data_IF_480582624040
#
_entry.id   IF_480582624040
#
_cell.length_a   1.000
_cell.length_b   1.000
_cell.length_c   1.000
_cell.angle_alpha   90.00
_cell.angle_beta   90.00
_cell.angle_gamma   90.00
#
_symmetry.space_group_name_H-M   'P 1'
#
loop_
_entity.id
_entity.type
_entity.pdbx_description
1 polymer ?
#
# COMPACT_ATOMS: atom_id res chain seq x y z
N UNK A 1 -29.25 18.35 22.98
CA UNK A 1 -29.67 17.44 22.64
C UNK A 1 -28.57 15.92 22.57
N UNK A 2 -28.96 15.11 23.31
CA UNK A 2 -27.78 14.25 23.62
C UNK A 2 -27.20 13.45 22.12
N UNK A 3 -25.89 12.94 21.88
CA UNK A 3 -25.74 12.52 20.76
C UNK A 3 -25.75 11.23 20.93
N UNK A 4 -26.77 10.57 19.69
CA UNK A 4 -27.21 9.63 19.61
C UNK A 4 -25.55 8.62 19.67
N UNK A 5 -25.14 7.77 20.75
CA UNK A 5 -23.43 6.97 20.51
C UNK A 5 -23.96 6.26 19.33
N UNK A 6 -23.32 5.83 18.30
CA UNK A 6 -23.42 4.48 17.19
C UNK A 6 -23.60 3.21 17.94
N UNK A 7 -24.81 2.97 17.74
CA UNK A 7 -25.04 1.36 17.95
C UNK A 7 -24.05 0.32 17.14
N UNK A 8 -23.27 -0.52 18.56
CA UNK A 8 -22.20 -1.10 18.25
C UNK A 8 -23.29 -2.73 17.71
N UNK A 9 -23.21 -3.06 15.98
CA UNK A 9 -23.58 -3.85 15.70
C UNK A 9 -22.92 -4.92 15.82
N UNK A 10 -23.09 -5.98 16.53
CA UNK A 10 -22.58 -6.79 16.81
C UNK A 10 -23.29 -8.49 15.81
N UNK A 11 -22.90 -8.81 15.03
CA UNK A 11 -23.38 -10.00 13.94
C UNK A 11 -22.52 -9.85 12.67
N UNK A 12 -22.47 -11.17 11.92
CA UNK A 12 -21.86 -11.15 10.02
C UNK A 12 -22.15 -9.76 9.45
N UNK A 13 -22.54 -8.76 9.65
CA UNK A 13 -22.82 -7.74 9.29
C UNK A 13 -21.43 -6.54 9.63
N UNK A 14 -21.03 -6.87 11.25
CA UNK A 14 -20.11 -6.35 11.65
C UNK A 14 -18.82 -6.04 10.80
N UNK A 15 -17.96 -7.24 10.69
CA UNK A 15 -17.15 -7.51 8.96
C UNK A 15 -17.65 -6.39 8.04
N UNK A 16 -18.98 -5.71 8.09
CA UNK A 16 -19.28 -4.77 6.91
C UNK A 16 -19.71 -3.11 7.49
N UNK A 17 -19.26 -3.27 9.03
CA UNK A 17 -19.74 -1.91 9.70
C UNK A 17 -18.92 -1.01 9.34
N UNK A 18 -17.36 -0.58 9.21
CA UNK A 18 -16.32 0.11 8.43
C UNK A 18 -16.15 -0.90 7.47
N UNK A 19 -15.40 0.40 6.44
CA UNK A 19 -15.13 0.28 5.01
C UNK A 19 -13.60 -0.33 5.35
N UNK A 20 -12.80 -0.24 5.90
CA UNK A 20 -11.53 -1.17 5.87
C UNK A 20 -11.72 -2.05 6.41
N UNK A 21 -12.34 -2.87 7.59
CA UNK A 21 -12.77 -4.04 7.75
C UNK A 21 -12.52 -5.72 6.77
N UNK A 22 -13.19 -5.23 5.50
CA UNK A 22 -12.93 -6.90 4.69
C UNK A 22 -12.13 -6.59 4.07
N UNK A 23 -11.62 -5.38 3.82
CA UNK A 23 -10.22 -5.16 3.09
C UNK A 23 -8.72 -5.91 3.89
N UNK A 24 -8.83 -5.30 4.92
CA UNK A 24 -7.68 -5.90 6.10
C UNK A 24 -7.86 -7.47 6.25
N UNK A 25 -9.05 -8.00 6.28
CA UNK A 25 -9.05 -9.38 6.77
C UNK A 25 -9.24 -10.21 5.57
N UNK A 26 -10.18 -9.78 4.22
CA UNK A 26 -9.90 -10.34 3.24
C UNK A 26 -8.34 -10.44 2.89
N UNK A 27 -7.14 -9.50 2.67
CA UNK A 27 -5.79 -9.12 2.17
C UNK A 27 -5.53 -10.38 3.43
N UNK A 28 -5.44 -10.40 4.53
CA UNK A 28 -4.98 -11.37 5.78
C UNK A 28 -5.16 -12.48 5.25
N UNK A 29 -6.13 -12.96 5.11
CA UNK A 29 -7.21 -14.51 4.56
C UNK A 29 -6.33 -14.67 3.35
N UNK A 30 -6.32 -14.32 2.31
CA UNK A 30 -5.85 -14.39 1.15
C UNK A 30 -4.37 -14.12 1.24
N UNK A 31 -3.48 -13.19 2.09
CA UNK A 31 -2.46 -13.73 2.51
C UNK A 31 -2.01 -15.25 2.97
N UNK A 32 -2.15 -16.00 3.77
CA UNK A 32 -2.86 -17.13 4.42
C UNK A 32 -2.88 -18.50 3.60
N UNK A 33 -3.78 -18.61 2.84
CA UNK A 33 -4.06 -19.10 1.21
C UNK A 33 -2.94 -18.77 0.37
N UNK A 34 -2.75 -17.78 -0.13
CA UNK A 34 -1.93 -17.86 -1.24
C UNK A 34 -0.53 -18.30 -0.66
N UNK A 35 -0.02 -18.31 0.73
CA UNK A 35 1.45 -19.02 1.03
C UNK A 35 1.65 -20.32 0.77
N UNK A 36 0.78 -21.06 1.22
CA UNK A 36 0.36 -22.18 1.28
C UNK A 36 0.43 -22.76 -0.62
N UNK A 37 -0.32 -22.12 -1.24
CA UNK A 37 -0.68 -22.53 -2.77
C UNK A 37 0.51 -21.97 -3.72
N UNK A 38 1.34 -21.27 -2.92
CA UNK A 38 2.61 -20.48 -3.57
C UNK A 38 3.73 -21.68 -3.42
N UNK A 39 3.61 -22.25 -2.23
CA UNK A 39 4.59 -23.11 -1.65
C UNK A 39 4.03 -24.91 -2.22
N UNK A 40 3.16 -25.32 -2.61
CA UNK A 40 2.81 -26.07 -3.08
C UNK A 40 2.71 -26.00 -5.09
N UNK A 41 2.72 -24.90 -5.50
CA UNK A 41 3.08 -24.36 -6.97
C UNK A 41 4.62 -24.70 -7.05
N UNK A 42 5.70 -23.83 -6.16
CA UNK A 42 6.66 -23.86 -6.36
C UNK A 42 7.57 -25.42 -5.85
N UNK A 43 7.03 -25.96 -5.48
CA UNK A 43 7.69 -27.72 -5.16
C UNK A 43 6.74 -28.39 -6.17
N UNK A 44 6.12 -28.18 -7.16
CA UNK A 44 5.31 -28.82 -8.41
C UNK A 44 4.21 -29.70 -7.75
N UNK A 45 4.00 -29.79 -6.59
CA UNK A 45 2.71 -30.21 -6.11
C UNK A 45 1.07 -29.83 -6.78
N UNK A 46 0.98 -28.75 -7.15
CA UNK A 46 -0.03 -28.26 -7.82
C UNK A 46 0.46 -27.90 -9.33
N UNK A 47 -0.08 -27.52 -10.36
CA UNK A 47 0.02 -26.74 -11.29
C UNK A 47 -0.98 -25.77 -11.57
N UNK A 48 -0.69 -24.93 -11.84
CA UNK A 48 -2.00 -23.70 -11.86
C UNK A 48 -0.79 -22.37 -12.52
N UNK A 49 -1.73 -21.08 -13.17
CA UNK A 49 -0.61 -19.96 -13.29
C UNK A 49 0.56 -19.92 -14.33
N UNK A 50 0.31 -20.96 -14.96
CA UNK A 50 1.51 -21.29 -16.18
C UNK A 50 2.19 -20.48 -16.55
N UNK A 51 1.25 -19.84 -17.45
CA UNK A 51 1.80 -18.45 -17.64
C UNK A 51 2.85 -17.44 -17.21
N UNK A 52 2.24 -17.49 -15.94
CA UNK A 52 2.80 -16.38 -14.99
C UNK A 52 4.13 -17.18 -14.37
N UNK A 53 4.10 -18.07 -13.99
CA UNK A 53 5.26 -19.29 -13.58
C UNK A 53 5.13 -19.22 -11.46
N UNK A 54 5.53 -19.73 -11.03
CA UNK A 54 5.68 -19.71 -9.38
C UNK A 54 5.96 -18.26 -8.84
N UNK A 55 6.88 -18.24 -9.26
CA UNK A 55 7.71 -16.52 -9.01
C UNK A 55 6.95 -15.33 -9.12
N UNK A 56 6.06 -14.86 -10.39
CA UNK A 56 5.66 -14.14 -10.89
C UNK A 56 3.89 -14.36 -10.39
N UNK A 57 3.32 -15.41 -9.83
CA UNK A 57 2.36 -15.59 -9.51
C UNK A 57 2.61 -14.84 -8.12
N UNK A 58 3.10 -15.33 -7.52
CA UNK A 58 3.55 -14.93 -6.03
C UNK A 58 4.13 -13.69 -5.53
N UNK A 59 5.03 -12.77 -6.94
CA UNK A 59 5.44 -12.00 -6.10
C UNK A 59 3.41 -10.85 -6.51
N UNK A 60 2.91 -11.34 -7.76
CA UNK A 60 1.72 -10.63 -7.64
C UNK A 60 0.51 -10.58 -6.75
N UNK A 61 0.39 -12.00 -6.31
CA UNK A 61 -0.46 -11.59 -5.53
C UNK A 61 -0.24 -11.35 -4.04
N UNK A 62 1.31 -10.64 -3.82
CA UNK A 62 1.37 -10.51 -2.60
C UNK A 62 1.62 -8.77 -2.46
N UNK A 63 1.69 -8.15 -4.15
CA UNK A 63 1.60 -7.28 -4.07
C UNK A 63 0.41 -6.81 -4.56
N UNK A 64 -0.55 -6.97 -5.43
CA UNK A 64 -1.58 -6.43 -5.92
C UNK A 64 -2.68 -7.14 -5.17
N UNK A 65 -2.36 -8.36 -4.69
CA UNK A 65 -3.34 -9.22 -3.71
C UNK A 65 -3.92 -8.78 -2.63
N UNK A 66 -2.55 -9.46 -2.26
CA UNK A 66 -2.70 -8.45 -0.15
C UNK A 66 -2.42 -7.05 -0.36
N UNK A 67 -1.19 -6.71 -0.87
CA UNK A 67 -0.88 -5.13 -0.77
C UNK A 67 -1.88 -4.16 -0.96
N UNK A 68 -2.24 -4.59 -2.47
CA UNK A 68 -3.46 -3.48 -2.85
C UNK A 68 -4.51 -3.56 -1.78
N UNK A 69 -5.50 -4.62 -1.50
CA UNK A 69 -6.28 -4.77 -0.51
C UNK A 69 -6.21 -3.62 1.18
N UNK A 70 -4.64 -4.17 1.36
CA UNK A 70 -4.10 -3.22 2.82
C UNK A 70 -4.18 -1.74 2.32
N UNK A 71 -3.39 -1.24 1.28
CA UNK A 71 -3.58 0.09 1.02
C UNK A 71 -4.71 1.06 0.62
N UNK A 72 -5.91 -0.35 0.00
CA UNK A 72 -7.47 0.33 -0.03
C UNK A 72 -7.86 0.54 1.30
N UNK A 73 -7.91 -0.56 2.21
CA UNK A 73 -8.41 -0.57 3.33
C UNK A 73 -7.49 0.43 4.36
N UNK A 74 -6.65 1.00 4.38
CA UNK A 74 -6.24 2.04 4.89
C UNK A 74 -6.54 3.04 4.22
N UNK A 75 -6.75 3.71 2.98
CA UNK A 75 -7.25 4.54 2.10
C UNK A 75 -8.51 5.31 2.37
N UNK A 76 -9.42 4.02 2.76
CA UNK A 76 -10.98 4.18 3.25
C UNK A 76 -11.22 5.04 4.25
N UNK A 77 -9.96 4.51 5.37
CA UNK A 77 -9.87 5.00 6.74
C UNK A 77 -9.28 6.84 6.45
N UNK A 78 -8.07 6.78 5.97
CA UNK A 78 -7.70 7.82 5.97
C UNK A 78 -7.89 9.18 5.32
N UNK A 79 -8.58 8.90 4.32
CA UNK A 79 -9.54 10.06 3.14
C UNK A 79 -10.88 10.73 4.23
N UNK A 80 -10.95 11.71 4.66
CA UNK A 80 -12.28 12.09 5.11
C UNK A 80 -13.36 12.49 4.01
N UNK A 81 -14.87 11.81 4.31
CA UNK A 81 -15.62 12.27 3.07
C UNK A 81 -16.14 13.44 3.62
N UNK A 82 -15.82 14.67 2.95
CA UNK A 82 -17.02 15.87 3.25
C UNK A 82 -18.32 15.88 3.80
N UNK A 83 -19.20 14.90 2.90
CA UNK A 83 -20.34 14.48 3.64
C UNK A 83 -20.65 14.00 5.00
N UNK A 84 -19.59 13.85 5.66
CA UNK A 84 -20.08 13.30 6.68
C UNK A 84 -20.07 11.26 6.82
N UNK A 85 -20.02 10.86 5.46
CA UNK A 85 -20.02 9.37 5.52
C UNK A 85 -18.33 8.71 5.46
N UNK A 86 -18.06 7.42 4.85
CA UNK A 86 -16.72 7.09 4.20
C UNK A 86 -17.18 7.61 2.93
N UNK A 87 -15.96 7.32 1.59
CA UNK A 87 -16.38 7.82 0.11
C UNK A 87 -17.19 6.22 -0.12
N UNK A 88 -17.17 5.01 0.49
CA UNK A 88 -17.78 3.96 0.28
C UNK A 88 -17.93 3.25 1.55
N UNK A 89 -19.38 3.09 1.25
CA UNK A 89 -20.25 2.27 2.60
C UNK A 89 -21.17 1.16 1.59
N UNK A 90 -21.43 -0.05 2.18
CA UNK A 90 -22.48 -1.11 2.21
C UNK A 90 -22.50 -1.20 0.62
N UNK A 91 -22.94 -1.45 -0.32
CA UNK A 91 -23.48 -1.43 -1.51
C UNK A 91 -21.77 -1.52 -2.35
N UNK A 92 -21.73 -0.12 -2.31
CA UNK A 92 -20.69 -0.01 -3.41
C UNK A 92 -19.10 -0.21 -2.59
N UNK A 93 -18.82 -0.54 -1.26
CA UNK A 93 -17.94 -1.37 -0.99
C UNK A 93 -18.25 -2.81 -1.27
N UNK A 94 -19.45 -3.41 -0.89
CA UNK A 94 -19.60 -4.79 -1.34
C UNK A 94 -18.97 -5.16 -2.68
N UNK A 95 -19.42 -4.25 -3.90
CA UNK A 95 -18.91 -4.01 -5.38
C UNK A 95 -17.57 -4.05 -5.24
N UNK A 96 -16.89 -3.16 -4.65
CA UNK A 96 -15.42 -3.53 -4.77
C UNK A 96 -14.53 -4.17 -4.43
N UNK A 97 -15.18 -5.09 -3.03
CA UNK A 97 -14.35 -6.16 -2.76
C UNK A 97 -14.47 -7.84 -3.57
N UNK A 98 -15.84 -7.54 -3.88
CA UNK A 98 -16.55 -8.64 -4.55
C UNK A 98 -15.70 -8.58 -6.63
N UNK A 99 -14.86 -7.22 -6.98
CA UNK A 99 -14.26 -6.50 -8.21
C UNK A 99 -12.85 -7.76 -7.26
N UNK A 100 -12.08 -7.42 -6.40
CA UNK A 100 -11.04 -7.44 -5.65
C UNK A 100 -10.95 -9.32 -5.44
N UNK A 101 -11.84 -9.81 -5.05
CA UNK A 101 -12.22 -11.28 -4.94
C UNK A 101 -11.89 -11.83 -5.77
N UNK A 102 -12.60 -11.19 -7.35
CA UNK A 102 -12.83 -12.02 -8.63
C UNK A 102 -11.53 -11.50 -9.40
N UNK A 103 -10.82 -11.03 -8.91
CA UNK A 103 -9.01 -10.97 -9.52
C UNK A 103 -8.24 -11.94 -9.21
N UNK A 104 -8.64 -12.11 -7.60
CA UNK A 104 -7.67 -13.34 -7.22
C UNK A 104 -7.77 -14.71 -8.01
N UNK A 105 -9.52 -14.82 -7.88
CA UNK A 105 -9.71 -15.93 -8.78
C UNK A 105 -9.70 -16.37 -9.98
N UNK A 106 -9.70 -15.20 -10.88
CA UNK A 106 -9.26 -14.71 -11.81
C UNK A 106 -7.68 -15.12 -12.43
N UNK A 107 -7.07 -15.29 -11.83
CA UNK A 107 -5.56 -15.22 -11.30
C UNK A 107 -5.24 -16.90 -10.83
N UNK A 108 -5.87 -17.92 -9.89
CA UNK A 108 -6.18 -19.15 -9.74
C UNK A 108 -6.58 -19.99 -10.91
N UNK A 109 -7.62 -19.64 -11.57
CA UNK A 109 -8.26 -20.26 -13.08
C UNK A 109 -7.69 -19.14 -14.15
N UNK A 110 -6.18 -18.48 -14.03
CA UNK A 110 -5.79 -18.13 -15.30
C UNK A 110 -5.68 -19.26 -16.42
N UNK A 111 -4.86 -20.53 -16.36
CA UNK A 111 -4.53 -21.03 -17.27
C UNK A 111 -6.48 -21.92 -18.22
N UNK A 112 -7.61 -21.14 -17.61
CA UNK A 112 -9.08 -21.87 -17.79
C UNK A 112 -9.76 -20.71 -18.24
N UNK A 113 -9.59 -19.58 -17.88
CA UNK A 113 -10.48 -18.45 -18.76
C UNK A 113 -9.55 -17.55 -19.06
N UNK A 114 -7.88 -18.09 -19.62
CA UNK A 114 -7.06 -16.84 -20.33
C UNK A 114 -6.50 -15.93 -19.77
N UNK A 115 -5.22 -15.87 -20.24
CA UNK A 115 -4.05 -14.69 -19.46
C UNK A 115 -4.83 -13.34 -19.14
N UNK A 116 -5.18 -12.71 -20.74
CA UNK A 116 -5.78 -11.50 -20.89
C UNK A 116 -7.45 -11.24 -20.26
N UNK A 117 -8.14 -12.31 -19.97
CA UNK A 117 -9.33 -12.12 -19.31
C UNK A 117 -9.29 -12.16 -17.78
N UNK A 118 -8.33 -12.38 -17.06
CA UNK A 118 -7.74 -12.93 -15.96
C UNK A 118 -6.92 -11.24 -15.97
N UNK A 119 -5.95 -10.89 -16.57
CA UNK A 119 -5.58 -9.77 -16.09
C UNK A 119 -6.52 -8.20 -16.40
N UNK A 120 -7.73 -8.68 -16.69
CA UNK A 120 -8.28 -7.37 -17.51
C UNK A 120 -9.65 -7.34 -16.03
N UNK A 121 -9.72 -8.29 -15.48
CA UNK A 121 -10.40 -8.49 -14.09
C UNK A 121 -9.72 -8.17 -13.13
N UNK A 122 -8.64 -8.48 -12.60
CA UNK A 122 -7.91 -8.42 -11.76
C UNK A 122 -7.23 -6.90 -11.98
N UNK A 123 -7.20 -5.73 -13.25
CA UNK A 123 -7.10 -4.75 -13.00
C UNK A 123 -8.01 -3.51 -12.94
N UNK A 124 -9.12 -4.47 -13.11
CA UNK A 124 -10.45 -3.24 -12.61
C UNK A 124 -10.70 -3.51 -11.43
N UNK A 125 -10.18 -3.68 -10.30
CA UNK A 125 -9.89 -3.46 -8.86
C UNK A 125 -8.99 -2.38 -8.60
N UNK A 126 -8.02 -2.13 -8.81
CA UNK A 126 -6.76 -0.68 -8.61
C UNK A 126 -7.95 -0.05 -9.79
N UNK A 127 -8.10 -0.20 -10.90
CA UNK A 127 -8.26 1.24 -11.77
C UNK A 127 -9.62 1.99 -10.79
N UNK A 128 -10.70 0.77 -10.54
CA UNK A 128 -12.17 1.23 -9.89
C UNK A 128 -11.68 2.28 -8.78
N UNK A 129 -10.80 1.81 -8.21
CA UNK A 129 -10.13 2.54 -7.08
C UNK A 129 -9.49 3.96 -6.88
N UNK A 130 -8.77 3.57 -7.81
CA UNK A 130 -8.29 5.18 -8.44
C UNK A 130 -8.96 5.73 -8.46
N UNK A 131 -10.24 5.91 -9.87
CA UNK A 131 -10.95 6.31 -10.52
C UNK A 131 -12.20 7.20 -9.17
N UNK A 132 -12.59 6.11 -7.89
CA UNK A 132 -13.47 6.68 -7.12
C UNK A 132 -12.70 7.48 -6.27
N UNK A 133 -11.08 7.36 -6.03
CA UNK A 133 -10.39 8.53 -5.07
C UNK A 133 -10.42 9.63 -5.76
N UNK A 134 -10.17 9.67 -7.32
CA UNK A 134 -10.04 10.64 -7.95
C UNK A 134 -10.75 11.61 -8.50
N UNK A 135 -12.43 10.91 -8.43
CA UNK A 135 -13.49 11.77 -8.41
C UNK A 135 -13.75 12.50 -7.24
N UNK A 136 -13.56 11.79 -5.97
CA UNK A 136 -13.41 12.20 -4.80
C UNK A 136 -12.50 13.28 -4.14
N UNK A 137 -11.43 13.48 -4.97
CA UNK A 137 -10.51 14.51 -5.03
C UNK A 137 -11.04 15.94 -5.87
N UNK A 138 -11.35 15.82 -6.60
CA UNK A 138 -12.08 16.44 -7.48
C UNK A 138 -13.27 16.97 -7.23
N UNK A 139 -14.33 16.79 -6.79
CA UNK A 139 -15.60 17.08 -6.55
C UNK A 139 -15.09 17.63 -4.93
N UNK A 140 -14.31 17.39 -3.84
CA UNK A 140 -14.35 18.06 -2.36
C UNK A 140 -13.08 18.85 -2.98
N UNK A 141 -12.36 19.12 -3.83
CA UNK A 141 -11.67 20.16 -4.20
C UNK A 141 -10.12 19.92 -3.70
N UNK A 142 -10.11 18.28 -2.89
CA UNK A 142 -9.11 18.37 -1.87
C UNK A 142 -7.53 17.66 -2.51
N UNK A 143 -6.88 19.05 -2.65
CA UNK A 143 -5.62 19.00 -3.26
C UNK A 143 -4.55 18.53 -2.81
N UNK A 144 -4.49 18.39 -1.13
CA UNK A 144 -4.11 18.35 -0.30
C UNK A 144 -3.80 16.48 -0.60
N UNK A 145 -4.85 15.82 -1.06
CA UNK A 145 -4.95 14.01 -0.97
C UNK A 145 -4.60 13.88 -2.73
N UNK A 146 -4.45 15.24 -3.14
CA UNK A 146 -4.33 14.58 -5.37
C UNK A 146 -3.11 13.64 -5.10
N UNK A 147 -1.96 13.68 -4.34
CA UNK A 147 -0.57 13.07 -4.60
C UNK A 147 -1.14 11.57 -3.94
N UNK A 148 -2.27 11.41 -3.02
CA UNK A 148 -2.07 9.93 -3.02
C UNK A 148 -2.79 9.53 -4.11
N UNK A 149 -3.92 10.13 -4.70
CA UNK A 149 -4.76 9.61 -5.86
C UNK A 149 -3.45 9.14 -6.81
N UNK A 150 -2.71 10.60 -7.65
CA UNK A 150 -1.83 10.03 -8.52
C UNK A 150 -0.90 8.51 -8.11
N UNK A 151 -0.15 8.81 -6.93
CA UNK A 151 0.44 7.14 -6.50
C UNK A 151 -0.71 6.04 -6.57
N UNK A 152 -1.88 6.13 -6.46
CA UNK A 152 -3.00 5.05 -6.85
C UNK A 152 -2.61 4.83 -8.23
N UNK A 153 -3.24 5.81 -9.44
CA UNK A 153 -2.59 6.06 -10.71
C UNK A 153 -1.40 5.24 -10.97
N UNK A 154 -0.49 5.26 -10.70
CA UNK A 154 0.80 4.94 -10.77
C UNK A 154 0.62 3.38 -10.17
N UNK A 155 0.29 2.69 -9.03
CA UNK A 155 -0.47 1.97 -9.03
C UNK A 155 -0.95 0.85 -9.41
N UNK A 156 -2.22 1.30 -10.50
CA UNK A 156 -2.75 0.73 -10.75
C UNK A 156 -2.22 0.32 -12.62
N UNK A 157 -1.68 1.53 -12.86
CA UNK A 157 -0.41 1.46 -13.63
C UNK A 157 0.81 0.03 -13.82
N UNK A 158 1.04 0.21 -12.57
CA UNK A 158 2.36 -1.30 -12.49
C UNK A 158 1.76 -2.22 -12.36
N UNK A 159 0.65 -2.73 -12.07
CA UNK A 159 -0.57 -3.69 -12.25
C UNK A 159 -0.53 -4.52 -13.87
N UNK A 160 -0.97 -3.06 -14.63
CA UNK A 160 -1.83 -2.99 -15.98
C UNK A 160 -0.04 -3.71 -16.55
N UNK A 161 0.91 -3.14 -16.10
CA UNK A 161 2.69 -3.54 -17.01
C UNK A 161 2.71 -4.54 -16.77
N UNK A 162 2.80 -5.24 -15.32
CA UNK A 162 3.21 -6.26 -14.65
C UNK A 162 2.31 -7.60 -15.52
N UNK A 163 1.50 -7.43 -15.99
CA UNK A 163 0.21 -8.37 -17.13
C UNK A 163 0.63 -8.18 -18.25
N UNK A 164 1.33 -6.52 -18.72
CA UNK A 164 1.86 -7.17 -20.24
C UNK A 164 2.97 -7.55 -20.20
N UNK A 165 4.03 -6.82 -19.52
CA UNK A 165 5.20 -8.40 -19.16
C UNK A 165 5.02 -9.44 -19.01
N UNK A 166 4.44 -9.80 -18.31
CA UNK A 166 4.08 -11.16 -18.40
C UNK A 166 3.12 -12.08 -19.50
N UNK A 167 2.31 -11.05 -20.67
CA UNK A 167 2.38 -11.37 -22.06
C UNK A 167 3.21 -11.69 -23.24
N UNK A 168 4.33 -10.23 -22.94
CA UNK A 168 5.34 -9.74 -23.86
C UNK A 168 6.28 -10.56 -23.60
N UNK A 169 6.58 -11.01 -22.50
CA UNK A 169 8.27 -11.25 -22.42
C UNK A 169 7.99 -12.43 -21.15
N UNK A 170 7.18 -12.86 -20.53
CA UNK A 170 7.08 -14.31 -20.11
C UNK A 170 7.49 -14.19 -18.82
N UNK A 171 8.05 -12.09 -18.23
CA UNK A 171 8.84 -12.53 -16.56
C UNK A 171 8.80 -10.87 -16.52
N UNK A 172 7.95 -10.38 -15.57
CA UNK A 172 7.74 -8.76 -14.99
C UNK A 172 9.48 -8.52 -14.57
N UNK A 173 9.91 -7.24 -15.56
CA UNK A 173 11.38 -6.85 -15.09
C UNK A 173 11.30 -5.71 -14.26
N UNK A 174 10.43 -4.65 -14.74
CA UNK A 174 9.77 -3.80 -14.28
C UNK A 174 8.69 -3.45 -13.05
N UNK A 175 7.99 -3.77 -13.23
CA UNK A 175 6.34 -3.91 -12.72
C UNK A 175 6.78 -4.75 -11.30
N UNK A 176 7.32 -5.31 -10.76
CA UNK A 176 7.78 -5.39 -9.46
C UNK A 176 8.16 -4.56 -8.39
N UNK A 177 9.62 -3.97 -9.55
CA UNK A 177 10.33 -2.93 -8.66
C UNK A 177 9.56 -1.38 -8.68
N UNK A 178 8.51 -1.31 -9.72
CA UNK A 178 7.38 -0.55 -9.95
C UNK A 178 6.64 0.07 -8.74
N UNK A 179 6.45 -1.53 -8.46
CA UNK A 179 5.16 -1.70 -7.74
C UNK A 179 5.53 -1.28 -6.16
N UNK A 180 6.78 -2.17 -5.60
CA UNK A 180 7.70 -1.96 -3.84
C UNK A 180 7.78 -0.70 -4.06
N UNK A 181 8.54 0.01 -5.36
CA UNK A 181 8.84 1.76 -5.35
C UNK A 181 7.29 2.48 -4.93
N UNK A 182 6.23 2.39 -5.87
CA UNK A 182 5.28 2.81 -5.04
C UNK A 182 4.65 1.89 -3.80
N UNK A 183 4.64 1.43 -3.37
CA UNK A 183 4.18 1.00 -1.90
C UNK A 183 5.16 1.99 -0.99
N UNK A 184 6.23 1.72 -1.26
CA UNK A 184 7.31 2.26 -0.56
C UNK A 184 7.21 4.18 -0.18
N UNK A 185 6.89 4.49 -1.53
CA UNK A 185 6.70 5.77 -1.66
C UNK A 185 5.09 6.38 -0.92
N UNK A 186 3.84 5.48 -0.54
CA UNK A 186 2.70 5.28 -0.25
C UNK A 186 3.46 5.36 1.01
N UNK A 187 4.15 4.34 1.68
CA UNK A 187 4.66 4.29 3.71
C UNK A 187 5.02 5.53 3.59
N UNK A 188 6.32 6.24 2.58
CA UNK A 188 6.49 7.46 3.74
C UNK A 188 5.56 8.37 3.32
N UNK A 189 4.98 9.07 2.24
CA UNK A 189 4.27 9.99 2.06
C UNK A 189 3.19 9.85 3.45
N UNK A 190 2.24 8.90 3.94
CA UNK A 190 1.96 8.39 5.00
C UNK A 190 2.00 8.47 6.28
N UNK A 191 2.95 7.37 6.14
CA UNK A 191 3.97 7.18 7.52
C UNK A 191 4.53 8.70 7.92
N UNK A 192 5.06 9.72 6.77
CA UNK A 192 5.62 10.99 7.29
C UNK A 192 4.49 12.09 7.70
N UNK A 193 3.53 11.85 7.72
CA UNK A 193 1.99 12.43 8.60
C UNK A 193 1.74 11.96 10.01
N UNK A 194 1.64 10.52 10.04
CA UNK A 194 0.84 9.75 10.97
C UNK A 194 1.41 9.48 12.14
N UNK A 195 3.03 9.14 11.87
CA UNK A 195 3.88 8.49 12.70
C UNK A 195 4.04 9.74 13.59
N UNK A 196 4.78 11.21 13.31
CA UNK A 196 4.95 12.23 14.40
C UNK A 196 4.10 12.84 14.89
N UNK A 197 2.74 12.85 13.94
CA UNK A 197 1.32 13.16 14.94
C UNK A 197 0.80 12.56 15.97
N UNK A 198 1.58 10.78 16.08
CA UNK A 198 0.80 10.02 17.43
C UNK A 198 2.08 10.11 18.07
N UNK A 199 3.15 10.36 17.92
CA UNK A 199 4.33 10.26 18.93
C UNK A 199 3.81 11.80 19.28
N UNK A 200 3.87 13.06 18.64
CA UNK A 200 3.45 14.53 19.22
C UNK A 200 2.09 14.05 19.96
N UNK A 201 1.08 13.35 19.89
CA UNK A 201 0.29 13.27 20.72
C UNK A 201 -0.11 12.84 22.31
N UNK A 202 1.24 11.86 22.09
CA UNK A 202 1.22 10.85 23.21
C UNK A 202 2.53 11.76 23.95
N UNK A 203 3.64 12.37 23.17
CA UNK A 203 3.91 13.37 23.91
C UNK A 203 3.76 14.46 24.67
N UNK A 204 2.68 15.45 24.15
CA UNK A 204 1.84 16.08 24.79
C UNK A 204 0.92 15.75 26.15
N UNK A 205 0.86 14.54 26.01
CA UNK A 205 -0.14 14.39 27.16
C UNK A 205 0.63 13.96 28.13
N UNK A 206 2.01 13.54 28.13
CA UNK A 206 3.46 13.57 29.22
C UNK A 206 3.51 14.49 29.42
N UNK A 207 3.62 15.92 29.15
CA UNK A 207 4.11 16.95 29.30
C UNK A 207 5.35 17.05 28.67
N UNK A 208 5.40 16.20 27.70
CA UNK A 208 6.91 16.56 27.23
C UNK A 208 7.55 17.70 26.78
N UNK A 209 8.90 18.77 27.15
CA UNK A 209 9.04 19.90 26.50
C UNK A 209 9.55 19.29 25.05
N UNK A 210 10.08 18.56 24.68
CA UNK A 210 10.68 17.78 23.42
C UNK A 210 9.67 17.49 22.38
N UNK A 211 9.31 17.64 21.33
CA UNK A 211 8.48 17.41 20.72
C UNK A 211 8.93 17.17 19.15
N UNK A 212 8.32 16.44 18.50
CA UNK A 212 8.70 15.88 17.10
C UNK A 212 9.23 17.07 16.19
N UNK A 213 9.85 17.17 15.76
CA UNK A 213 9.89 18.34 14.47
C UNK A 213 9.07 18.19 13.55
N UNK A 214 8.30 19.42 13.58
CA UNK A 214 7.32 19.58 12.29
C UNK A 214 7.69 19.36 10.64
N UNK A 215 7.05 18.77 10.12
CA UNK A 215 7.71 18.99 8.32
C UNK A 215 7.91 20.22 7.65
N UNK A 216 9.52 20.17 7.33
CA UNK A 216 9.99 21.49 6.79
C UNK A 216 10.52 21.27 5.49
N UNK A 217 11.43 21.59 4.79
CA UNK A 217 12.13 21.73 3.51
C UNK A 217 13.39 20.68 3.64
N UNK A 218 13.80 20.22 4.39
CA UNK A 218 14.55 19.02 4.92
C UNK A 218 13.60 17.48 4.24
N UNK A 219 12.42 17.50 5.07
CA UNK A 219 11.38 16.80 4.68
C UNK A 219 11.18 16.59 3.38
N UNK A 220 11.13 17.71 2.81
CA UNK A 220 10.45 17.47 0.88
C UNK A 220 11.50 17.02 0.24
N UNK A 221 12.45 17.88 0.08
CA UNK A 221 13.95 17.03 -0.05
C UNK A 221 14.39 15.53 -0.03
N UNK A 222 14.21 15.38 1.33
CA UNK A 222 14.56 13.71 1.58
C UNK A 222 13.31 13.14 0.60
N UNK A 223 11.77 13.27 0.74
CA UNK A 223 10.90 12.56 0.23
C UNK A 223 11.37 12.74 -1.29
N UNK A 224 11.66 14.10 -2.07
CA UNK A 224 11.97 13.89 -3.71
C UNK A 224 12.51 13.33 -3.78
N UNK A 225 14.12 13.10 -3.39
CA UNK A 225 15.24 12.59 -3.69
C UNK A 225 14.96 10.88 -3.46
N UNK A 226 14.55 9.90 -2.32
CA UNK A 226 13.76 9.27 -2.12
C UNK A 226 12.46 8.20 -2.87
N UNK A 227 11.91 9.36 -3.80
CA UNK A 227 11.23 9.16 -5.12
C UNK A 227 11.90 8.94 -6.46
N UNK A 228 12.96 9.69 -6.86
CA UNK A 228 13.89 9.96 -7.49
C UNK A 228 14.72 8.59 -7.20
N UNK A 229 15.29 8.17 -6.43
CA UNK A 229 15.99 6.84 -5.92
C UNK A 229 15.62 5.65 -6.52
N UNK A 230 14.40 5.51 -5.91
CA UNK A 230 13.15 4.60 -6.64
C UNK A 230 13.02 4.21 -7.91
N UNK A 231 12.61 5.58 -8.31
CA UNK A 231 12.19 5.49 -10.04
C UNK A 231 13.78 5.02 -10.96
N UNK A 232 14.61 5.62 -10.40
CA UNK A 232 15.98 5.38 -11.07
C UNK A 232 16.29 3.60 -10.88
N UNK A 233 15.71 3.59 -9.43
CA UNK A 233 16.31 1.91 -9.54
C UNK A 233 14.94 0.76 -9.77
N UNK A 234 14.06 1.29 -10.35
CA UNK A 234 12.63 0.93 -11.17
C UNK A 234 13.13 0.26 -12.54
N UNK A 235 14.12 1.53 -12.77
CA UNK A 235 14.60 1.38 -14.80
C UNK A 235 15.94 0.69 -14.60
N UNK A 236 16.47 1.21 -13.85
CA UNK A 236 18.14 0.69 -13.75
C UNK A 236 18.77 0.32 -12.36
N UNK A 237 18.51 -0.41 -11.99
CA UNK A 237 18.76 -1.45 -10.53
C UNK A 237 20.04 -1.48 -10.84
N UNK A 238 20.89 -1.99 -11.49
CA UNK A 238 22.69 -2.76 -11.98
C UNK A 238 23.62 -1.33 -11.85
N UNK A 239 23.32 0.23 -11.94
CA UNK A 239 23.97 0.88 -12.15
C UNK A 239 24.28 1.89 -10.68
N UNK A 240 25.70 1.92 -10.76
CA UNK A 240 26.33 2.55 -9.06
C UNK A 240 26.17 3.71 -9.22
N UNK A 241 25.56 4.90 -10.01
CA UNK A 241 24.47 6.05 -9.44
C UNK A 241 23.15 5.66 -8.89
N UNK A 242 22.63 4.25 -8.89
CA UNK A 242 21.37 3.91 -8.67
C UNK A 242 21.54 4.09 -6.68
N UNK A 243 22.82 3.07 -7.02
CA UNK A 243 23.61 2.58 -5.62
C UNK A 243 23.55 3.81 -4.65
N UNK A 244 24.00 4.35 -5.04
CA UNK A 244 24.71 5.96 -3.93
C UNK A 244 23.48 6.88 -4.04
N UNK A 245 22.11 7.05 -5.44
CA UNK A 245 21.25 7.36 -5.13
C UNK A 245 20.03 6.89 -3.95
N UNK A 246 20.38 5.71 -3.96
CA UNK A 246 19.54 4.84 -2.52
C UNK A 246 20.44 4.95 -1.31
N UNK A 247 21.26 5.18 -1.65
CA UNK A 247 22.59 4.82 0.05
C UNK A 247 21.86 6.43 0.86
N UNK A 248 21.98 7.29 -0.35
CA UNK A 248 21.69 8.93 0.11
C UNK A 248 20.08 9.21 0.46
N UNK A 249 19.14 8.43 -0.29
CA UNK A 249 17.83 8.32 0.25
C UNK A 249 17.60 7.67 1.48
N UNK A 250 18.32 6.80 1.90
CA UNK A 250 18.32 6.03 2.91
C UNK A 250 18.68 6.81 4.52
N UNK A 251 19.83 7.47 4.00
CA UNK A 251 20.71 8.34 5.06
C UNK A 251 19.24 8.94 5.37
N UNK A 252 18.79 9.84 4.44
CA UNK A 252 18.16 10.77 4.81
C UNK A 252 16.64 10.50 5.30
N UNK A 253 16.17 9.40 5.08
CA UNK A 253 14.70 9.10 5.67
C UNK A 253 15.26 8.31 7.01
N UNK A 254 16.43 7.95 7.66
CA UNK A 254 16.63 7.52 8.73
C UNK A 254 16.73 8.92 9.68
N UNK A 255 17.50 9.81 8.76
CA UNK A 255 17.33 11.23 9.72
C UNK A 255 15.78 11.84 9.64
N UNK A 256 15.45 11.32 9.07
CA UNK A 256 13.09 11.92 9.27
C UNK A 256 12.80 11.33 10.46
N UNK A 257 13.42 10.02 10.28
CA UNK A 257 12.89 8.85 11.37
C UNK A 257 13.17 9.62 12.93
N UNK A 258 14.35 9.77 12.70
CA UNK A 258 14.80 10.68 13.99
C UNK A 258 14.60 11.34 14.89
N UNK A 259 14.07 12.34 13.25
CA UNK A 259 13.50 13.54 13.68
C UNK A 259 12.39 13.74 14.56
N UNK A 260 11.51 12.20 14.25
CA UNK A 260 10.06 12.11 14.81
C UNK A 260 10.21 11.26 16.41
N UNK A 261 11.35 11.43 17.31
CA UNK A 261 11.85 10.96 18.39
C UNK A 261 11.01 10.11 18.55
N UNK A 262 10.69 8.90 17.75
CA UNK A 262 10.16 7.62 18.48
C UNK A 262 10.33 6.98 19.41
N UNK A 263 12.23 7.07 20.06
CA UNK A 263 12.91 6.19 21.04
C UNK A 263 12.38 6.79 22.41
N UNK A 264 11.94 8.11 22.72
CA UNK A 264 10.83 8.35 22.88
C UNK A 264 9.81 7.69 24.10
N UNK A 265 9.09 7.28 22.93
CA UNK A 265 7.64 6.67 23.04
C UNK A 265 7.79 4.86 23.21
N UNK A 266 9.40 4.53 23.79
CA UNK A 266 9.07 3.16 24.08
C UNK A 266 7.82 2.30 25.24
N UNK A 267 7.36 3.32 26.10
CA UNK A 267 5.97 2.54 26.82
C UNK A 267 4.94 2.41 26.43
N UNK A 268 4.96 2.96 25.48
CA UNK A 268 3.51 2.60 23.96
C UNK A 268 3.85 1.58 22.92
N UNK A 269 3.74 0.78 23.10
CA UNK A 269 3.74 -0.30 22.14
C UNK A 269 3.05 -0.08 20.55
N UNK A 270 2.08 0.63 21.16
CA UNK A 270 1.39 1.58 19.93
C UNK A 270 1.79 2.62 18.53
N UNK A 271 2.62 3.06 19.95
CA UNK A 271 3.54 4.31 19.07
C UNK A 271 5.19 3.37 18.23
N UNK A 272 5.61 2.91 19.24
CA UNK A 272 6.62 2.01 19.02
C UNK A 272 6.32 1.31 17.66
N UNK A 273 5.62 0.45 17.86
CA UNK A 273 5.67 -0.04 16.21
C UNK A 273 5.66 0.30 15.03
N UNK A 274 4.90 1.56 15.16
CA UNK A 274 5.17 2.52 14.10
C UNK A 274 6.35 2.73 13.85
N UNK A 275 7.21 3.25 14.16
CA UNK A 275 8.66 3.73 14.10
C UNK A 275 9.25 2.25 13.61
N UNK A 276 9.07 1.06 14.45
CA UNK A 276 10.03 0.09 14.09
C UNK A 276 9.08 -0.48 12.58
N UNK A 277 8.13 -0.24 12.19
CA UNK A 277 7.59 -0.74 11.24
C UNK A 277 8.48 0.63 9.77
N UNK A 278 8.42 1.88 10.14
CA UNK A 278 9.29 2.82 9.73
C UNK A 278 10.27 2.25 9.16
N UNK A 279 11.40 1.98 10.11
CA UNK A 279 12.90 2.02 10.28
C UNK A 279 13.34 1.06 9.34
N UNK A 280 12.05 -0.09 8.66
CA UNK A 280 12.76 -0.55 7.60
C UNK A 280 12.97 -0.08 6.16
N UNK A 281 12.36 1.04 6.15
CA UNK A 281 12.29 1.99 4.94
C UNK A 281 13.84 2.37 4.59
N UNK A 282 14.28 3.14 5.49
CA UNK A 282 16.23 3.44 5.31
C UNK A 282 16.71 2.39 5.45
N UNK A 283 16.63 1.38 6.20
CA UNK A 283 17.52 0.32 6.24
C UNK A 283 17.48 -0.53 5.17
N UNK A 284 16.23 -1.00 4.22
CA UNK A 284 15.77 -1.05 3.11
C UNK A 284 16.63 -0.21 2.24
N UNK A 285 16.37 0.87 1.91
CA UNK A 285 17.46 1.65 0.92
C UNK A 285 18.57 1.38 0.85
N UNK A 286 19.53 1.22 2.58
CA UNK A 286 20.79 1.21 2.35
C UNK A 286 21.85 -0.67 2.02
N UNK A 287 20.27 -1.33 2.42
CA UNK A 287 20.48 -2.57 1.81
C UNK A 287 20.83 -2.83 0.49
N UNK A 288 19.73 -2.29 0.02
CA UNK A 288 19.57 -2.20 -1.53
C UNK A 288 20.80 -1.41 -2.77
N UNK A 289 21.21 -0.21 -1.83
CA UNK A 289 22.16 0.44 -2.37
C UNK A 289 23.50 0.49 -3.00
#
# INVERSE_FOLDING_TARGET
MVSARPRIVCGPAALFSFGFRPFFFGGALWAAIAMPLWIALLTGRIAFATQYGAVAWHAHEFLFGYGAAIVVGFLLTAIPNRTGGLPVRGRALLVLFTIWASGRLALLFGDVIGLVAAAAIDSLFLLGFAVLVWREVIAGRDWRNLKIALVLLFFSGANISFHGEIFFSGYPLYSIRATVSVLIVLIMVMGGRIIPSFTRNWLVKRQSRHLPIPFNSFDRWALGGAISALALWTIFPDKQVTGFALLLAGISQAIRLLRWAGWRCGAEPLVSILHVGYGFVPLGFVLVG
#
